data_IF_469711265007
#
_entry.id   IF_469711265007
#
_cell.length_a   1.000
_cell.length_b   1.000
_cell.length_c   1.000
_cell.angle_alpha   90.00
_cell.angle_beta   90.00
_cell.angle_gamma   90.00
#
_symmetry.space_group_name_H-M   'P 1'
#
loop_
_entity.id
_entity.type
_entity.pdbx_description
1 polymer ?
#
# COMPACT_ATOMS: atom_id res chain seq x y z
N UNK A 1 -10.74 10.12 2.96
CA UNK A 1 -10.64 10.18 1.29
C UNK A 1 -8.71 10.81 1.50
N UNK A 2 -8.46 11.69 2.24
CA UNK A 2 -7.37 12.15 2.26
C UNK A 2 -5.76 11.39 2.29
N UNK A 3 -6.08 10.46 3.71
CA UNK A 3 -4.87 9.90 4.03
C UNK A 3 -4.84 8.42 2.63
N UNK A 4 -5.91 8.02 2.29
CA UNK A 4 -5.64 7.03 1.37
C UNK A 4 -5.40 7.07 0.17
N UNK A 5 -5.59 8.46 -0.81
CA UNK A 5 -4.83 8.67 -1.68
C UNK A 5 -3.45 8.71 -1.47
N UNK A 6 -2.96 9.21 0.04
CA UNK A 6 -1.71 9.83 0.07
C UNK A 6 -0.79 7.93 -0.21
N UNK A 7 -1.43 7.06 0.77
CA UNK A 7 -1.26 5.77 1.01
C UNK A 7 -0.94 5.48 -0.30
N UNK A 8 -2.01 5.11 -1.17
CA UNK A 8 -2.20 4.66 -2.25
C UNK A 8 -0.87 5.41 -3.61
N UNK A 9 -0.80 6.80 -3.44
CA UNK A 9 0.01 7.12 -4.19
C UNK A 9 1.56 7.34 -3.61
N UNK A 10 1.63 6.87 -2.53
CA UNK A 10 3.55 6.38 -1.80
C UNK A 10 3.41 5.19 -2.51
N UNK A 11 2.41 4.11 -2.20
CA UNK A 11 2.55 3.34 -2.84
C UNK A 11 2.81 2.71 -4.14
N UNK A 12 2.29 3.49 -5.36
CA UNK A 12 2.42 3.46 -6.50
C UNK A 12 3.65 4.30 -6.45
N UNK A 13 4.47 5.04 -6.05
CA UNK A 13 5.81 5.50 -5.99
C UNK A 13 6.90 4.96 -5.46
N UNK A 14 6.52 3.78 -4.42
CA UNK A 14 7.24 2.75 -4.19
C UNK A 14 7.38 1.58 -5.17
N UNK A 15 6.37 0.87 -5.52
CA UNK A 15 6.64 0.29 -6.96
C UNK A 15 7.63 0.86 -7.87
N UNK A 16 6.80 1.96 -8.21
CA UNK A 16 7.54 2.81 -9.49
C UNK A 16 9.54 2.21 -9.26
N UNK A 17 9.65 2.52 -7.89
CA UNK A 17 11.00 2.35 -7.47
C UNK A 17 11.67 0.85 -7.23
N UNK A 18 11.01 0.07 -6.67
CA UNK A 18 10.64 -1.02 -6.49
C UNK A 18 11.21 -1.98 -8.82
N UNK A 19 9.98 -1.61 -9.56
CA UNK A 19 10.28 -1.97 -10.54
C UNK A 19 11.46 -1.65 -11.29
N UNK A 20 11.91 -0.58 -11.22
CA UNK A 20 13.48 -0.15 -11.71
C UNK A 20 14.66 -0.61 -11.67
N UNK A 21 14.65 -0.67 -10.00
CA UNK A 21 15.47 -0.96 -9.18
C UNK A 21 16.21 -2.32 -9.53
N UNK A 22 14.70 -3.36 -9.05
CA UNK A 22 14.90 -4.66 -9.36
C UNK A 22 13.79 -5.74 -9.49
N UNK A 23 12.56 -5.13 -9.99
CA UNK A 23 11.67 -5.83 -11.68
C UNK A 23 11.35 -6.21 -10.46
N UNK A 24 9.49 -5.74 -10.60
CA UNK A 24 8.34 -5.35 -10.23
C UNK A 24 7.68 -6.85 -10.02
N UNK A 25 7.98 -7.91 -11.32
CA UNK A 25 6.74 -8.88 -11.80
C UNK A 25 7.14 -10.00 -11.41
N UNK A 26 8.64 -10.38 -11.36
CA UNK A 26 9.55 -11.59 -11.35
C UNK A 26 10.90 -11.31 -11.16
N UNK A 27 11.37 -12.32 -10.77
CA UNK A 27 13.42 -12.21 -10.96
C UNK A 27 13.71 -11.77 -12.28
N UNK A 28 14.26 -10.56 -12.45
CA UNK A 28 15.08 -10.02 -13.19
C UNK A 28 14.04 -9.12 -14.15
N UNK A 29 12.68 -9.46 -14.16
CA UNK A 29 11.43 -9.39 -15.23
C UNK A 29 10.96 -7.55 -14.23
N UNK A 30 10.54 -6.55 -15.01
CA UNK A 30 9.82 -5.40 -14.42
C UNK A 30 8.43 -5.74 -15.48
N UNK A 31 7.54 -5.03 -14.20
CA UNK A 31 6.31 -4.47 -15.18
C UNK A 31 6.59 -3.67 -16.47
N UNK A 32 5.43 -3.17 -17.13
CA UNK A 32 5.21 -2.57 -18.57
C UNK A 32 3.66 -2.20 -17.96
N UNK A 33 3.58 -0.86 -17.21
CA UNK A 33 2.42 -0.44 -16.03
C UNK A 33 1.12 -0.35 -17.16
N UNK A 34 1.18 0.24 -18.32
CA UNK A 34 0.35 0.29 -19.41
C UNK A 34 -0.44 -0.98 -19.59
N UNK A 35 0.57 -1.93 -20.43
CA UNK A 35 0.15 -3.35 -20.38
C UNK A 35 -0.57 -4.11 -19.71
N UNK A 36 -0.32 -4.15 -18.59
CA UNK A 36 -0.32 -4.37 -16.96
C UNK A 36 -1.61 -4.12 -16.81
N UNK A 37 -1.67 -2.43 -16.85
CA UNK A 37 -3.77 -1.93 -16.45
C UNK A 37 -4.12 -2.17 -17.99
N UNK A 38 -4.38 -2.52 -18.79
CA UNK A 38 -4.48 -3.27 -20.19
C UNK A 38 -4.90 -4.84 -20.34
N UNK A 39 -4.51 -5.26 -19.39
CA UNK A 39 -4.78 -6.70 -19.06
C UNK A 39 -4.20 -7.56 -19.76
N UNK A 40 -3.52 -6.88 -21.05
CA UNK A 40 -2.63 -7.83 -21.61
C UNK A 40 -1.86 -8.89 -20.86
N UNK A 41 -1.48 -9.93 -21.11
CA UNK A 41 -1.74 -11.48 -20.76
C UNK A 41 -0.25 -11.69 -19.69
N UNK A 42 0.64 -10.87 -20.52
CA UNK A 42 2.13 -10.93 -20.11
C UNK A 42 2.80 -9.77 -20.46
N UNK A 43 2.51 -8.96 -19.23
CA UNK A 43 2.71 -7.41 -18.77
C UNK A 43 4.46 -6.84 -18.70
N UNK A 44 4.90 -7.67 -19.16
CA UNK A 44 6.84 -7.42 -18.04
C UNK A 44 7.64 -7.63 -19.73
N UNK A 45 8.33 -7.12 -19.13
CA UNK A 45 10.29 -7.56 -20.16
C UNK A 45 11.14 -7.51 -19.05
N UNK A 46 12.61 -8.37 -19.44
CA UNK A 46 13.63 -8.40 -18.79
C UNK A 46 14.67 -7.29 -18.86
N UNK A 47 14.18 -6.36 -20.23
CA UNK A 47 15.17 -5.29 -20.33
C UNK A 47 14.45 -3.70 -18.77
N UNK A 48 15.89 -3.67 -18.02
CA UNK A 48 15.66 -2.96 -16.83
C UNK A 48 15.97 -1.58 -17.17
N UNK A 49 15.85 -1.12 -18.61
CA UNK A 49 16.05 0.79 -18.68
C UNK A 49 14.86 1.23 -18.29
N UNK A 50 15.06 2.33 -17.71
CA UNK A 50 14.07 3.10 -17.71
C UNK A 50 13.04 3.94 -18.70
N UNK A 51 11.98 3.43 -18.82
CA UNK A 51 10.69 4.00 -19.86
C UNK A 51 10.40 5.01 -19.47
N UNK A 52 9.17 5.22 -20.75
CA UNK A 52 8.00 6.03 -20.60
C UNK A 52 7.03 5.97 -19.53
N UNK A 53 6.63 4.64 -19.27
CA UNK A 53 5.77 4.09 -18.72
C UNK A 53 6.12 4.32 -17.58
N UNK A 54 7.24 3.90 -16.95
CA UNK A 54 7.41 3.95 -15.41
C UNK A 54 7.51 5.17 -15.20
N UNK A 55 7.90 6.41 -15.83
CA UNK A 55 7.66 7.73 -15.94
C UNK A 55 5.78 8.11 -15.20
N UNK A 56 5.59 7.80 -16.32
CA UNK A 56 3.56 7.85 -16.23
C UNK A 56 3.35 7.14 -14.73
N UNK A 57 3.43 6.31 -14.29
CA UNK A 57 3.20 5.63 -13.08
C UNK A 57 3.98 6.25 -11.92
N UNK A 58 4.76 6.31 -12.16
CA UNK A 58 5.69 7.23 -11.12
C UNK A 58 4.91 8.85 -10.58
N UNK A 59 4.64 9.54 -11.56
CA UNK A 59 3.65 10.85 -11.45
C UNK A 59 2.28 10.70 -11.38
N UNK A 60 1.70 9.76 -11.52
CA UNK A 60 0.25 9.35 -11.22
C UNK A 60 0.47 9.20 -9.65
N UNK A 61 1.52 8.41 -9.12
CA UNK A 61 1.84 8.22 -8.07
C UNK A 61 2.08 9.63 -6.84
N UNK A 62 2.96 10.50 -7.67
CA UNK A 62 3.95 11.71 -7.00
C UNK A 62 2.31 13.08 -7.34
N UNK A 63 1.41 12.35 -8.33
CA UNK A 63 -0.41 13.53 -8.12
C UNK A 63 -0.62 13.12 -6.89
N UNK A 64 -1.14 11.85 -6.69
CA UNK A 64 -2.06 11.10 -6.08
C UNK A 64 -1.56 11.40 -4.44
N UNK A 65 -0.21 11.43 -4.19
CA UNK A 65 0.34 12.17 -2.97
C UNK A 65 0.24 13.74 -2.41
N UNK A 66 0.30 14.23 -3.71
CA UNK A 66 0.07 15.90 -3.47
C UNK A 66 -1.45 16.39 -3.45
N UNK A 67 -2.16 15.21 -3.72
CA UNK A 67 -3.60 15.75 -3.80
C UNK A 67 -4.19 15.62 -2.17
N UNK A 68 -3.45 14.23 -1.97
CA UNK A 68 -3.94 13.48 -0.32
C UNK A 68 -3.38 14.65 0.25
N UNK A 69 -2.06 15.24 0.62
CA UNK A 69 -1.35 16.09 1.00
C UNK A 69 -1.90 17.53 1.27
N UNK A 70 -2.50 17.94 -0.06
CA UNK A 70 -3.52 19.48 0.30
C UNK A 70 -4.63 18.93 0.54
N UNK A 71 -5.19 17.90 0.36
CA UNK A 71 -6.30 17.46 1.48
C UNK A 71 -6.62 17.19 3.15
N UNK A 72 -5.22 16.78 3.75
CA UNK A 72 -5.15 16.68 5.08
C UNK A 72 -4.68 17.92 5.10
N UNK A 73 -3.92 19.04 4.93
CA UNK A 73 -3.41 20.80 5.05
C UNK A 73 -5.05 21.37 5.58
N UNK A 74 -6.10 20.52 4.93
CA UNK A 74 -7.47 20.88 5.20
C UNK A 74 -7.88 20.46 6.56
N UNK A 75 -7.79 19.47 6.77
CA UNK A 75 -8.51 18.53 8.04
C UNK A 75 -8.07 18.17 9.13
N UNK A 76 -6.62 18.40 8.88
CA UNK A 76 -5.77 18.34 10.34
C UNK A 76 -5.30 19.37 10.71
N UNK A 77 -4.86 20.01 11.93
CA UNK A 77 -4.78 21.06 12.41
C UNK A 77 -3.04 21.34 12.36
N UNK A 78 -2.10 20.20 12.26
CA UNK A 78 -0.90 19.97 12.17
C UNK A 78 -0.78 19.57 10.91
N UNK A 79 -1.37 20.23 10.18
CA UNK A 79 -0.97 19.56 8.55
C UNK A 79 -0.92 18.07 8.24
N UNK A 80 -0.20 18.09 6.76
CA UNK A 80 -0.05 16.92 6.37
C UNK A 80 1.54 16.15 7.29
N UNK A 81 2.20 16.87 7.78
CA UNK A 81 3.63 16.56 8.05
C UNK A 81 3.30 16.35 9.48
N UNK A 82 2.27 16.19 10.43
CA UNK A 82 2.01 16.28 11.35
C UNK A 82 1.05 14.92 11.32
N UNK A 83 0.53 15.23 10.69
CA UNK A 83 -0.37 13.57 10.27
C UNK A 83 0.74 12.01 10.22
N UNK A 84 1.41 12.91 9.22
CA UNK A 84 2.72 11.64 8.69
C UNK A 84 3.73 11.16 10.32
N UNK A 85 3.77 12.33 10.89
CA UNK A 85 4.70 12.05 11.82
C UNK A 85 4.01 11.39 13.04
N UNK A 86 2.42 11.42 13.17
CA UNK A 86 1.79 10.76 13.79
C UNK A 86 1.96 8.95 13.52
N UNK A 87 1.34 8.85 12.47
CA UNK A 87 1.79 7.06 12.13
C UNK A 87 2.59 6.57 12.83
N UNK A 88 3.72 6.44 13.39
CA UNK A 88 4.27 5.40 13.65
C UNK A 88 3.42 5.10 15.00
N UNK A 89 3.58 5.75 15.83
CA UNK A 89 2.60 5.97 17.08
C UNK A 89 0.71 5.35 17.34
N UNK A 90 0.25 5.93 16.57
CA UNK A 90 -0.66 5.29 16.13
C UNK A 90 -0.82 3.65 15.93
N UNK A 91 0.11 3.33 14.46
CA UNK A 91 0.16 2.14 14.18
C UNK A 91 0.78 0.65 15.50
N UNK A 92 1.37 1.34 16.23
CA UNK A 92 1.87 0.70 17.69
C UNK A 92 1.32 0.91 18.76
N UNK A 93 0.14 1.97 19.12
CA UNK A 93 -0.57 1.67 19.78
C UNK A 93 -2.05 0.54 19.40
N UNK A 94 -2.24 1.03 18.04
CA UNK A 94 -3.11 0.06 17.71
C UNK A 94 -2.87 -1.45 17.44
N UNK A 95 -1.66 -1.55 17.53
CA UNK A 95 -1.26 -3.45 17.70
C UNK A 95 -0.89 -3.80 18.93
N UNK A 96 -0.29 -2.89 19.63
CA UNK A 96 -0.16 -3.22 21.46
C UNK A 96 -1.17 -2.81 22.31
N UNK A 97 -1.85 -2.07 22.55
CA UNK A 97 -2.86 -1.50 23.67
C UNK A 97 -3.91 -2.57 23.51
N UNK A 98 -3.84 -3.11 24.25
CA UNK A 98 -5.67 -4.33 24.70
C UNK A 98 -6.55 -3.32 24.95
N UNK A 99 -6.18 -2.25 25.70
CA UNK A 99 -7.11 -0.92 26.16
C UNK A 99 -8.35 -0.78 25.18
N UNK A 100 -7.73 -1.22 24.07
CA UNK A 100 -9.37 -1.11 22.68
C UNK A 100 -10.31 -2.31 22.79
N UNK A 101 -9.67 -3.11 23.27
CA UNK A 101 -10.65 -4.23 23.57
C UNK A 101 -10.02 -5.33 22.44
N UNK A 102 -10.11 -6.71 23.02
CA UNK A 102 -9.83 -7.90 22.21
C UNK A 102 -10.13 -7.94 20.55
N UNK A 103 -11.08 -7.43 20.15
CA UNK A 103 -11.91 -7.32 19.16
C UNK A 103 -11.28 -6.43 18.13
N UNK A 104 -10.88 -5.38 18.67
CA UNK A 104 -10.17 -4.41 17.39
C UNK A 104 -8.48 -4.44 17.77
N UNK A 105 -8.33 -5.63 18.84
CA UNK A 105 -6.43 -5.65 18.74
C UNK A 105 -6.45 -6.53 17.60
N UNK A 106 -7.42 -7.62 17.59
CA UNK A 106 -7.16 -8.72 16.74
C UNK A 106 -7.85 -8.34 15.33
N UNK A 107 -8.26 -6.84 15.05
CA UNK A 107 -8.53 -6.35 13.85
C UNK A 107 -7.34 -5.91 13.30
N UNK A 108 -6.92 -5.32 14.40
CA UNK A 108 -5.43 -4.36 14.51
C UNK A 108 -4.62 -5.45 13.55
N UNK A 109 -4.42 -6.94 14.15
CA UNK A 109 -3.39 -7.93 13.64
C UNK A 109 -3.61 -8.19 12.36
N UNK A 110 -5.01 -8.40 11.56
CA UNK A 110 -5.02 -8.91 10.81
C UNK A 110 -4.77 -8.07 9.84
N UNK A 111 -4.85 -6.89 9.76
CA UNK A 111 -4.38 -5.73 8.42
C UNK A 111 -3.13 -6.11 8.79
N UNK A 112 -2.14 -6.06 10.37
CA UNK A 112 -0.81 -6.12 9.88
C UNK A 112 0.23 -7.50 9.67
N UNK A 113 -0.81 -8.53 9.80
CA UNK A 113 -0.65 -9.87 9.36
C UNK A 113 -0.66 -10.16 7.67
N UNK A 114 -1.74 -9.20 7.20
CA UNK A 114 -2.11 -9.49 5.44
C UNK A 114 -0.85 -8.32 4.66
N UNK A 115 -0.27 -7.08 5.83
CA UNK A 115 0.63 -6.20 4.89
C UNK A 115 2.12 -7.24 5.29
N UNK A 116 2.01 -7.85 6.57
CA UNK A 116 3.66 -8.13 6.56
C UNK A 116 3.23 -9.43 5.50
N UNK A 117 2.39 -10.25 5.45
CA UNK A 117 2.76 -11.19 4.54
C UNK A 117 2.87 -10.74 3.13
N UNK A 118 2.52 -9.66 2.45
CA UNK A 118 2.28 -9.50 1.38
C UNK A 118 3.93 -8.83 0.80
N UNK A 119 4.39 -7.78 2.14
CA UNK A 119 5.71 -7.32 2.39
C UNK A 119 6.81 -8.71 2.19
N UNK A 120 6.78 -9.26 2.58
CA UNK A 120 7.77 -10.59 2.71
C UNK A 120 7.52 -11.43 1.60
N UNK A 121 6.59 -11.90 1.54
CA UNK A 121 6.38 -12.30 0.06
C UNK A 121 7.19 -12.03 -1.32
N UNK A 122 6.78 -10.11 -1.61
CA UNK A 122 7.45 -9.89 -2.86
C UNK A 122 8.67 -9.47 -2.32
N UNK A 123 9.36 -9.27 -1.36
CA UNK A 123 11.04 -9.51 -1.05
C UNK A 123 11.60 -10.62 -1.27
N UNK A 124 10.74 -12.01 -0.76
CA UNK A 124 11.57 -12.97 -0.77
C UNK A 124 11.57 -13.46 -2.62
N UNK A 125 10.11 -13.92 -3.30
CA UNK A 125 10.15 -13.79 -4.62
C UNK A 125 10.16 -12.85 -5.92
N UNK A 126 10.20 -11.82 -5.48
CA UNK A 126 10.18 -10.66 -6.71
C UNK A 126 8.81 -10.46 -6.90
N UNK A 127 8.00 -10.59 -6.61
CA UNK A 127 6.68 -10.79 -7.00
C UNK A 127 5.53 -9.71 -6.21
N UNK A 128 5.85 -8.37 -6.96
CA UNK A 128 5.21 -7.08 -6.26
C UNK A 128 3.73 -7.10 -6.82
N UNK A 129 3.75 -7.22 -8.06
CA UNK A 129 2.30 -7.37 -8.60
C UNK A 129 1.78 -8.39 -9.29
N UNK A 130 1.73 -9.45 -8.25
CA UNK A 130 1.40 -10.95 -8.44
C UNK A 130 -0.30 -10.71 -8.07
N UNK A 131 -1.11 -11.15 -8.78
CA UNK A 131 -2.71 -11.06 -7.89
C UNK A 131 -2.65 -11.62 -6.95
N UNK A 132 -2.24 -13.14 -6.87
CA UNK A 132 -2.47 -14.28 -5.97
C UNK A 132 -2.21 -13.47 -4.66
N UNK A 133 -0.86 -12.84 -4.18
CA UNK A 133 -0.16 -12.52 -3.21
C UNK A 133 -1.35 -11.74 -3.12
N UNK A 134 -1.62 -10.55 -3.67
CA UNK A 134 -3.00 -9.36 -3.06
C UNK A 134 -3.70 -10.48 -3.08
N UNK A 135 -4.43 -11.03 -3.19
CA UNK A 135 -5.63 -11.51 -3.13
C UNK A 135 -5.35 -12.18 -1.22
N UNK A 136 -4.34 -12.78 -1.36
CA UNK A 136 -4.36 -13.37 0.32
C UNK A 136 -4.24 -12.00 1.23
N UNK A 137 -3.41 -10.98 0.62
CA UNK A 137 -3.35 -9.81 1.79
C UNK A 137 -4.67 -9.21 1.91
N UNK A 138 -5.15 -8.99 0.48
CA UNK A 138 -6.51 -8.29 0.36
C UNK A 138 -7.89 -8.61 1.47
N UNK A 139 -8.02 -10.11 1.52
CA UNK A 139 -8.81 -10.98 2.51
C UNK A 139 -8.06 -10.64 4.00
N UNK A 140 -6.83 -10.90 4.58
CA UNK A 140 -6.84 -10.44 5.54
C UNK A 140 -6.87 -9.20 6.04
N UNK A 141 -6.52 -8.23 5.38
CA UNK A 141 -6.63 -6.64 5.37
C UNK A 141 -8.30 -6.47 5.66
N UNK A 142 -8.91 -6.85 4.51
CA UNK A 142 -10.46 -6.75 4.61
C UNK A 142 -11.04 -7.24 5.84
N UNK A 143 -10.90 -8.25 6.10
CA UNK A 143 -11.47 -8.63 7.10
C UNK A 143 -11.13 -7.79 8.67
N UNK A 144 -10.14 -7.76 8.84
CA UNK A 144 -9.29 -6.80 10.15
C UNK A 144 -10.15 -5.55 9.61
N UNK A 145 -9.57 -4.75 9.03
CA UNK A 145 -10.79 -3.42 8.61
C UNK A 145 -12.36 -3.47 8.76
N UNK A 146 -12.69 -4.75 8.14
CA UNK A 146 -14.43 -4.37 8.26
C UNK A 146 -14.66 -5.04 10.05
N UNK A 147 -13.65 -5.71 10.31
CA UNK A 147 -13.74 -6.26 11.96
C UNK A 147 -13.67 -4.72 12.83
N UNK A 148 -12.40 -3.68 12.88
CA UNK A 148 -12.34 -2.67 13.27
C UNK A 148 -13.44 -1.90 13.17
N UNK A 149 -14.61 -1.99 11.74
CA UNK A 149 -15.43 -0.93 11.90
C UNK A 149 -16.53 -1.23 12.61
N UNK A 150 -16.65 -2.47 12.89
CA UNK A 150 -18.04 -3.38 13.49
C UNK A 150 -17.77 -3.14 15.00
N UNK A 151 -16.72 -3.34 15.62
CA UNK A 151 -16.20 -3.10 16.87
C UNK A 151 -16.58 -1.14 17.11
N UNK A 152 -16.56 -0.47 16.36
CA UNK A 152 -16.35 1.04 16.41
C UNK A 152 -17.89 1.31 16.19
N UNK A 153 -18.67 0.62 15.82
CA UNK A 153 -20.38 0.85 15.53
C UNK A 153 -20.83 0.32 16.73
N UNK A 154 -20.52 -1.03 17.19
CA UNK A 154 -20.77 -1.62 18.81
C UNK A 154 -20.84 -0.79 19.85
N UNK A 155 -20.40 0.09 19.85
CA UNK A 155 -19.82 1.16 21.30
C UNK A 155 -20.36 1.98 21.59
#
# INVERSE_FOLDING_TARGET
MSAALTLLGSWAVFLTVVNIAIGAYSEGKKVLWIEFFSGVRDPSTSDMAFVMDDAIFGLLGLALIGLGARGMNKIHDSGFIGWLSGLPSCIVECLLSSERGSGKLLASWLVAVGVLFYILWSVLENTWVDPGVYSVAAVLVSFGVGMGILEESGN
#
